data_IF_839932246135
#
_entry.id   IF_839932246135
#
_cell.length_a   1.000
_cell.length_b   1.000
_cell.length_c   1.000
_cell.angle_alpha   90.00
_cell.angle_beta   90.00
_cell.angle_gamma   90.00
#
_symmetry.space_group_name_H-M   'P 1'
#
loop_
_entity.id
_entity.type
_entity.pdbx_description
1 polymer ?
#
# COMPACT_ATOMS: atom_id res chain seq x y z
N UNK A 1 -7.82 -0.31 2.03
CA UNK A 1 -6.34 -0.48 1.46
C UNK A 1 -5.24 0.13 1.29
N UNK A 2 -4.23 0.39 1.60
CA UNK A 2 -3.34 0.95 2.15
C UNK A 2 -2.00 0.63 1.42
N UNK A 3 -0.81 1.20 0.89
CA UNK A 3 0.25 1.25 0.80
C UNK A 3 1.71 0.99 1.67
N UNK A 4 2.09 -0.19 1.68
CA UNK A 4 3.00 -0.60 2.62
C UNK A 4 3.95 -0.95 2.08
N UNK A 5 5.16 -0.48 2.51
CA UNK A 5 7.02 -1.00 2.26
C UNK A 5 7.52 -1.86 2.84
N UNK A 6 8.43 -2.96 2.50
CA UNK A 6 8.85 -4.00 3.15
C UNK A 6 10.51 -4.12 2.75
N UNK A 7 11.13 -4.09 2.96
CA UNK A 7 12.23 -4.54 2.90
C UNK A 7 12.83 -6.21 3.25
N UNK A 8 13.63 -6.28 1.65
CA UNK A 8 13.95 -7.64 1.39
C UNK A 8 15.45 -7.46 0.66
N UNK A 9 16.48 -8.40 1.41
CA UNK A 9 17.62 -8.04 1.08
C UNK A 9 18.33 -6.61 0.88
N UNK A 10 17.86 -6.00 1.72
CA UNK A 10 18.66 -4.94 1.70
C UNK A 10 17.90 -3.25 0.47
N UNK A 11 16.57 -4.23 -0.07
CA UNK A 11 15.76 -2.89 -0.94
C UNK A 11 14.71 -2.95 -0.39
N UNK A 12 14.21 -1.64 -0.77
CA UNK A 12 12.93 -1.60 -0.23
C UNK A 12 11.91 -1.67 -1.35
N UNK A 13 10.92 -1.77 -1.23
CA UNK A 13 9.65 -2.54 -2.07
C UNK A 13 8.40 -2.12 -1.31
N UNK A 14 7.21 -1.48 -2.64
CA UNK A 14 6.14 -1.14 -2.40
C UNK A 14 5.26 -2.41 -2.68
N UNK A 15 4.23 -2.33 -1.81
CA UNK A 15 3.38 -2.98 -1.86
C UNK A 15 1.71 -2.63 -1.68
N UNK A 16 0.34 -3.23 -2.08
CA UNK A 16 -0.73 -2.88 -1.79
C UNK A 16 -0.79 -3.78 -1.34
N UNK A 17 -1.89 -3.35 -0.04
CA UNK A 17 -2.34 -4.34 1.10
C UNK A 17 -3.75 -3.91 1.34
N UNK A 18 -4.29 -5.28 1.80
CA UNK A 18 -5.74 -4.57 2.14
C UNK A 18 -5.79 -5.52 3.88
N UNK A 19 -6.41 -4.69 5.16
CA UNK A 19 -6.68 -5.08 6.16
C UNK A 19 -8.07 -5.75 5.98
N UNK A 20 -8.19 -6.74 7.00
CA UNK A 20 -9.29 -7.39 7.32
C UNK A 20 -9.62 -7.72 8.79
N UNK A 21 -10.40 -6.87 9.24
CA UNK A 21 -10.83 -7.64 10.68
C UNK A 21 -12.06 -8.72 10.54
N UNK A 22 -11.90 -9.98 11.58
CA UNK A 22 -12.75 -10.85 11.48
C UNK A 22 -13.04 -11.07 12.85
N UNK A 23 -14.08 -11.58 13.36
CA UNK A 23 -14.28 -12.18 14.78
C UNK A 23 -14.48 -13.65 14.82
N UNK A 24 -13.27 -14.43 15.24
CA UNK A 24 -13.33 -15.56 15.75
C UNK A 24 -14.28 -16.75 15.77
N UNK A 25 -14.28 -17.98 16.13
CA UNK A 25 -15.47 -18.68 17.01
C UNK A 25 -15.77 -18.60 18.32
N UNK A 26 -14.26 -17.84 18.80
CA UNK A 26 -14.25 -17.46 20.41
C UNK A 26 -15.16 -16.06 20.78
N UNK A 27 -15.44 -14.98 19.94
CA UNK A 27 -15.28 -13.86 19.89
C UNK A 27 -14.13 -13.10 19.61
N UNK A 28 -12.91 -13.30 19.71
CA UNK A 28 -11.60 -12.62 19.59
C UNK A 28 -11.75 -12.03 18.09
N UNK A 29 -11.38 -10.63 18.62
CA UNK A 29 -11.02 -9.89 17.18
C UNK A 29 -9.92 -10.06 16.71
N UNK A 30 -9.58 -11.11 15.25
CA UNK A 30 -8.50 -11.55 14.66
C UNK A 30 -8.23 -10.50 13.53
N UNK A 31 -6.98 -9.70 13.45
CA UNK A 31 -6.73 -9.00 12.14
C UNK A 31 -5.77 -9.51 11.24
N UNK A 32 -6.30 -9.58 10.00
CA UNK A 32 -5.74 -10.45 8.90
C UNK A 32 -5.32 -9.33 8.01
N UNK A 33 -4.24 -9.39 7.43
CA UNK A 33 -3.63 -8.64 6.23
C UNK A 33 -4.00 -9.66 4.99
N UNK A 34 -4.23 -8.73 3.46
CA UNK A 34 -4.52 -9.52 2.12
C UNK A 34 -3.40 -8.83 1.07
N UNK A 35 -2.32 -9.38 0.38
CA UNK A 35 -1.27 -8.43 -0.39
C UNK A 35 -2.26 -8.38 -1.83
N UNK A 36 -2.90 -7.45 -1.94
CA UNK A 36 -3.67 -7.17 -3.36
C UNK A 36 -2.81 -7.04 -4.93
N UNK A 37 -1.61 -6.40 -4.56
CA UNK A 37 -0.27 -6.28 -5.79
C UNK A 37 0.73 -5.99 -4.81
N UNK A 38 1.94 -6.40 -5.88
CA UNK A 38 3.20 -6.14 -5.56
C UNK A 38 3.61 -4.89 -6.47
N UNK A 39 3.61 -3.91 -5.85
CA UNK A 39 4.33 -2.82 -6.89
C UNK A 39 5.14 -2.88 -7.67
N UNK A 40 6.48 -2.90 -6.37
CA UNK A 40 7.73 -2.86 -6.93
C UNK A 40 8.98 -2.25 -6.19
N UNK A 41 10.14 -2.25 -6.76
CA UNK A 41 10.81 -1.37 -5.71
C UNK A 41 10.73 -0.11 -5.80
N UNK A 42 11.22 0.53 -4.55
CA UNK A 42 10.97 1.85 -4.04
C UNK A 42 11.81 2.64 -4.91
N UNK A 43 12.94 2.35 -5.43
CA UNK A 43 14.21 3.14 -5.88
C UNK A 43 13.33 3.19 -7.30
N UNK A 44 12.88 2.42 -7.80
CA UNK A 44 12.04 2.50 -9.15
C UNK A 44 11.26 3.87 -9.09
N UNK A 45 10.68 4.10 -8.34
CA UNK A 45 9.34 5.04 -8.16
C UNK A 45 10.04 6.37 -7.53
N UNK A 46 10.56 6.31 -6.58
CA UNK A 46 11.08 7.35 -5.74
C UNK A 46 11.89 8.38 -6.84
N UNK A 47 11.61 9.55 -6.62
CA UNK A 47 11.95 10.77 -7.51
C UNK A 47 12.55 11.67 -6.93
N UNK A 48 13.36 11.63 -5.83
CA UNK A 48 14.37 11.71 -5.09
C UNK A 48 14.00 12.88 -4.30
N UNK A 49 12.68 13.13 -4.21
CA UNK A 49 12.37 14.36 -3.10
C UNK A 49 11.94 13.90 -1.90
N UNK A 50 12.33 14.60 -0.68
CA UNK A 50 12.02 14.03 0.83
C UNK A 50 10.32 13.71 0.48
N UNK A 51 10.01 12.43 1.62
CA UNK A 51 8.65 12.02 2.05
C UNK A 51 7.96 11.77 1.21
N UNK A 52 8.58 11.25 -0.21
CA UNK A 52 8.20 10.45 -1.65
C UNK A 52 6.98 9.86 -0.94
N UNK A 53 7.15 8.37 -0.01
CA UNK A 53 5.99 7.52 0.35
C UNK A 53 5.04 8.47 1.31
N UNK A 54 5.23 9.11 1.97
CA UNK A 54 3.86 9.96 2.56
C UNK A 54 3.11 10.68 1.21
N UNK A 55 3.61 11.38 0.27
CA UNK A 55 3.40 11.84 -0.99
C UNK A 55 2.47 11.05 -1.89
N UNK A 56 2.66 10.03 -1.73
CA UNK A 56 2.22 8.68 -2.72
C UNK A 56 0.85 7.84 -2.26
N UNK A 57 1.40 8.17 -0.50
CA UNK A 57 -0.10 7.79 0.35
C UNK A 57 -1.22 8.17 0.47
N UNK A 58 -0.66 9.58 0.82
CA UNK A 58 -1.98 10.52 0.10
C UNK A 58 -2.46 10.66 -1.08
N UNK A 59 -1.59 10.72 -1.91
CA UNK A 59 -2.19 10.68 -3.22
C UNK A 59 -3.16 9.18 -3.63
N UNK A 60 -2.74 7.96 -3.46
CA UNK A 60 -3.58 6.89 -3.30
C UNK A 60 -4.98 7.04 -1.85
N UNK A 61 -5.09 7.93 -1.35
CA UNK A 61 -5.87 7.99 -0.47
C UNK A 61 -6.70 9.07 -1.39
N UNK A 62 -6.59 9.80 -1.90
CA UNK A 62 -7.24 11.39 -2.45
C UNK A 62 -7.31 10.68 -3.48
N UNK A 63 -7.40 9.35 -4.12
CA UNK A 63 -8.20 9.17 -5.74
C UNK A 63 -7.70 8.87 -7.06
N UNK A 64 -6.05 10.09 -6.60
CA UNK A 64 -5.12 10.42 -7.76
C UNK A 64 -3.24 10.07 -7.70
N UNK A 65 -3.37 8.65 -7.51
CA UNK A 65 -2.36 8.11 -6.87
C UNK A 65 -0.99 8.42 -8.53
N UNK A 66 0.06 8.91 -7.45
CA UNK A 66 1.21 8.92 -8.36
C UNK A 66 2.04 7.77 -8.99
N UNK A 67 1.11 6.99 -8.51
CA UNK A 67 2.13 5.79 -9.81
C UNK A 67 0.59 5.06 -10.22
N UNK A 68 0.32 5.27 -11.67
CA UNK A 68 -0.84 4.85 -12.65
C UNK A 68 -1.38 3.45 -12.34
N UNK A 69 -0.54 2.06 -11.76
CA UNK A 69 -0.90 1.37 -11.45
C UNK A 69 -1.99 1.13 -10.65
N UNK A 70 -2.01 2.08 -9.72
CA UNK A 70 -2.46 1.91 -8.16
C UNK A 70 -4.00 2.42 -8.57
N UNK A 71 -4.24 3.27 -10.11
CA UNK A 71 -5.59 4.05 -10.16
C UNK A 71 -6.64 2.77 -10.34
N UNK A 72 -6.25 1.72 -10.30
CA UNK A 72 -7.71 0.64 -10.97
C UNK A 72 -8.03 0.16 -9.70
N UNK A 73 -7.34 0.58 -8.19
CA UNK A 73 -7.14 0.52 -6.77
C UNK A 73 -8.20 1.69 -6.14
N UNK A 74 -8.28 2.71 -6.87
CA UNK A 74 -8.88 3.84 -5.70
C UNK A 74 -10.10 3.22 -6.11
N UNK A 75 -11.03 4.25 -5.03
CA UNK A 75 -12.07 4.75 -5.19
C UNK A 75 -12.57 5.73 -5.98
N UNK A 76 -13.58 5.72 -7.04
CA UNK A 76 -14.42 6.94 -7.58
C UNK A 76 -14.47 7.83 -6.34
N UNK A 77 -14.01 9.06 -6.54
CA UNK A 77 -14.48 10.47 -5.68
C UNK A 77 -15.93 10.53 -6.33
#
# INVERSE_FOLDING_TARGET
MFIEVFKNNGIEYLRLAESRRKTNQHGVKVSSKKIILNIGPLHKFDDGEPEYLERLKESFKNGNPLISELKEYTEPL
#
